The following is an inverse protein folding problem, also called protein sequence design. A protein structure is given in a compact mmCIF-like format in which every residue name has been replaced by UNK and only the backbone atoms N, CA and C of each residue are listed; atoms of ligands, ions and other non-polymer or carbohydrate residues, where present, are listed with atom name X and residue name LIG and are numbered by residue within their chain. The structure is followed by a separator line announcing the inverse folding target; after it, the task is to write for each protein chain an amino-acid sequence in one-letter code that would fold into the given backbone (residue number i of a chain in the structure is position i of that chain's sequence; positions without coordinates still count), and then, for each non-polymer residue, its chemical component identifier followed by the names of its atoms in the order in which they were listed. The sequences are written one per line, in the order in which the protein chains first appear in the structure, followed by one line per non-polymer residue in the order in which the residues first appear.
data_IF_249388355386
#
_entry.id   IF_249388355386
#
_cell.length_a   1.000
_cell.length_b   1.000
_cell.length_c   1.000
_cell.angle_alpha   90.00
_cell.angle_beta   90.00
_cell.angle_gamma   90.00
#
_symmetry.space_group_name_H-M   'P 1'
#
loop_
_entity.id
_entity.type
_entity.pdbx_description
1 polymer ?
#
# COMPACT_ATOMS: atom_id res chain seq x y z
N UNK A 1 21.07 -4.11 -10.22
CA UNK A 1 21.37 -3.46 -9.02
C UNK A 1 20.93 -2.20 -9.07
N UNK A 2 19.20 -1.74 -9.19
CA UNK A 2 19.00 -0.44 -9.23
C UNK A 2 19.10 0.38 -8.07
N UNK A 3 19.69 1.73 -8.04
CA UNK A 3 20.22 2.21 -7.25
C UNK A 3 18.63 3.35 -6.98
N UNK A 4 17.54 2.85 -6.70
CA UNK A 4 16.37 3.84 -6.05
C UNK A 4 16.42 3.84 -4.41
N UNK A 5 16.79 3.09 -3.58
CA UNK A 5 16.73 2.67 -2.25
C UNK A 5 17.93 2.97 -1.16
N UNK A 6 18.04 4.35 -1.31
CA UNK A 6 19.26 4.62 -0.19
C UNK A 6 18.07 5.26 1.13
N UNK A 7 17.39 5.06 1.04
CA UNK A 7 15.93 5.71 2.39
C UNK A 7 15.89 4.71 3.76
N UNK A 8 15.55 3.68 2.98
CA UNK A 8 15.57 2.71 3.96
C UNK A 8 16.23 2.10 4.93
N UNK A 9 16.86 2.77 6.45
CA UNK A 9 17.50 2.12 7.13
C UNK A 9 18.00 1.16 6.82
N UNK A 10 19.47 0.28 6.94
CA UNK A 10 19.90 -1.40 6.74
C UNK A 10 19.00 -2.15 7.21
N UNK A 11 18.68 -2.19 8.86
CA UNK A 11 17.56 -3.24 9.16
C UNK A 11 16.52 -3.20 8.61
N UNK A 12 15.88 -2.50 7.30
CA UNK A 12 14.39 -2.42 6.55
C UNK A 12 14.90 -2.97 5.44
N UNK A 13 13.74 -3.72 4.48
CA UNK A 13 13.46 -4.20 3.52
C UNK A 13 13.12 -3.32 2.45
N UNK A 14 11.86 -2.71 3.04
CA UNK A 14 11.05 -1.92 1.99
C UNK A 14 10.74 -0.53 2.80
N UNK A 15 10.35 0.74 2.29
CA UNK A 15 9.68 1.68 2.69
C UNK A 15 8.25 1.05 1.98
N UNK A 16 6.89 1.16 2.75
CA UNK A 16 6.10 0.91 1.70
C UNK A 16 4.94 1.92 2.53
N UNK A 17 4.20 2.49 1.37
CA UNK A 17 2.91 3.98 1.28
C UNK A 17 2.04 3.24 1.19
N UNK A 18 1.01 3.57 1.91
CA UNK A 18 -0.48 3.50 1.68
C UNK A 18 -1.04 5.17 1.06
N UNK A 19 -1.29 4.94 0.09
CA UNK A 19 -2.35 6.51 -0.60
C UNK A 19 -3.34 6.44 -0.47
N UNK A 20 -4.34 7.53 -0.63
CA UNK A 20 -5.84 7.64 -0.75
C UNK A 20 -5.81 8.60 -2.21
N UNK A 21 -7.48 8.40 -2.53
CA UNK A 21 -7.07 9.43 -3.64
C UNK A 21 -8.18 10.37 -3.36
N UNK A 22 -8.30 11.68 -2.87
CA UNK A 22 -9.53 12.40 -2.82
C UNK A 22 -9.47 13.90 -3.11
N UNK A 23 -11.08 14.07 -3.72
CA UNK A 23 -11.24 15.36 -4.80
C UNK A 23 -9.42 15.87 -5.30
N UNK A 24 -9.30 14.56 -6.49
CA UNK A 24 -7.98 14.68 -7.82
C UNK A 24 -6.55 15.19 -6.91
N UNK A 25 -6.63 14.65 -5.33
CA UNK A 25 -5.01 14.63 -4.97
C UNK A 25 -4.80 13.50 -4.42
N UNK A 26 -3.80 13.25 -4.47
CA UNK A 26 -3.01 11.97 -3.76
C UNK A 26 -2.41 12.55 -2.29
N UNK A 27 -2.81 11.66 -1.33
CA UNK A 27 -2.97 11.97 0.34
C UNK A 27 -1.95 10.93 0.77
N UNK A 28 -0.82 11.16 2.05
CA UNK A 28 -0.15 9.86 2.42
C UNK A 28 -1.30 8.94 2.87
N UNK A 29 -2.05 7.82 3.47
CA UNK A 29 -2.72 8.04 4.66
C UNK A 29 -1.19 7.22 5.65
N UNK A 30 -0.68 6.30 5.34
CA UNK A 30 0.02 5.41 6.13
C UNK A 30 1.22 5.43 5.83
N UNK A 31 2.42 5.69 6.24
CA UNK A 31 4.17 4.91 6.00
C UNK A 31 4.47 3.95 6.65
N UNK A 32 4.77 2.62 6.40
CA UNK A 32 5.35 1.56 6.65
C UNK A 32 6.71 1.32 6.67
N UNK A 33 7.71 1.30 7.57
CA UNK A 33 8.89 0.39 7.34
C UNK A 33 8.58 -1.23 7.42
N UNK A 34 8.85 -2.35 6.81
CA UNK A 34 8.57 -3.52 6.56
C UNK A 34 10.13 -4.02 6.59
N UNK A 35 10.27 -5.33 7.18
CA UNK A 35 11.82 -6.07 7.18
C UNK A 35 10.97 -6.96 6.33
N UNK A 36 10.35 -7.13 6.49
CA UNK A 36 10.01 -8.71 5.35
C UNK A 36 8.87 -8.27 4.73
N UNK A 37 8.26 -9.01 3.13
CA UNK A 37 7.53 -8.52 2.58
C UNK A 37 6.70 -9.63 2.24
N UNK A 38 6.50 -10.52 3.16
CA UNK A 38 5.75 -11.65 3.18
C UNK A 38 4.27 -11.20 3.11
N UNK A 39 3.35 -12.60 3.21
CA UNK A 39 1.40 -12.02 3.38
C UNK A 39 1.47 -11.51 4.73
N UNK A 40 1.74 -12.63 5.63
CA UNK A 40 1.69 -11.98 7.23
C UNK A 40 1.91 -10.42 7.63
N UNK A 41 3.06 -10.00 7.30
CA UNK A 41 3.42 -8.73 7.16
C UNK A 41 2.24 -7.61 6.48
N UNK A 42 2.21 -7.98 5.27
CA UNK A 42 0.89 -7.18 4.62
C UNK A 42 -0.41 -7.12 5.49
N UNK A 43 -0.59 -8.17 5.69
CA UNK A 43 -2.61 -8.32 6.30
C UNK A 43 -2.29 -7.90 7.55
N UNK A 44 -1.04 -7.66 8.28
CA UNK A 44 -0.86 -7.15 9.46
C UNK A 44 -0.99 -5.62 9.50
N UNK A 45 -0.21 -5.29 8.65
CA UNK A 45 -0.75 -3.35 7.69
C UNK A 45 -2.05 -3.42 7.83
N UNK A 46 -2.40 -3.81 7.00
CA UNK A 46 -3.97 -3.96 6.48
C UNK A 46 -4.88 -3.66 7.79
N UNK A 47 -4.52 -4.91 8.64
CA UNK A 47 -5.46 -5.20 9.87
C UNK A 47 -5.07 -3.96 10.98
N UNK A 48 -3.93 -3.50 11.18
CA UNK A 48 -3.90 -2.17 11.71
C UNK A 48 -4.57 -0.66 10.95
N UNK A 49 -4.73 -0.63 9.86
CA UNK A 49 -5.15 -0.03 9.48
C UNK A 49 -6.33 0.11 9.53
N UNK A 50 -7.36 -1.14 9.00
CA UNK A 50 -8.78 -1.02 8.77
C UNK A 50 -9.20 -0.73 10.79
N UNK A 51 -8.43 -1.14 11.90
CA UNK A 51 -8.74 -0.63 13.36
C UNK A 51 -8.64 1.00 13.34
N UNK A 52 -7.10 1.43 13.01
CA UNK A 52 -7.12 2.71 13.16
C UNK A 52 -8.28 3.66 12.59
N UNK A 53 -8.63 3.32 11.02
CA UNK A 53 -10.03 3.90 10.24
C UNK A 53 -10.60 3.98 11.03
N UNK A 54 -11.35 2.49 11.52
CA UNK A 54 -12.60 2.76 12.46
C UNK A 54 -12.74 3.34 13.86
N UNK A 55 -11.30 3.43 14.23
CA UNK A 55 -11.31 3.91 15.66
C UNK A 55 -11.77 5.65 15.57
N UNK A 56 -10.92 5.84 14.18
CA UNK A 56 -11.64 7.47 13.70
C UNK A 56 -13.01 7.68 12.81
N UNK A 57 -14.25 6.34 13.36
CA UNK A 57 -15.19 6.38 12.42
C UNK A 57 -14.97 6.00 11.07
N UNK A 58 -14.05 6.13 10.33
CA UNK A 58 -14.24 6.05 9.00
C UNK A 58 -14.22 4.23 8.38
N UNK A 59 -14.99 3.63 7.77
CA UNK A 59 -14.92 2.71 7.08
C UNK A 59 -14.20 2.86 5.83
N UNK A 60 -13.40 1.79 5.45
CA UNK A 60 -11.94 1.72 4.27
C UNK A 60 -13.11 1.20 3.55
N UNK A 61 -13.58 1.12 2.36
CA UNK A 61 -14.35 0.58 1.53
C UNK A 61 -13.21 1.39 -0.17
N UNK A 62 -12.30 0.66 -0.57
CA UNK A 62 -11.92 1.39 -2.02
C UNK A 62 -12.43 0.36 -3.08
N UNK A 63 -13.32 1.14 -4.18
CA UNK A 63 -13.36 0.40 -5.20
C UNK A 63 -12.46 0.03 -6.31
N UNK A 64 -11.16 0.91 -6.33
CA UNK A 64 -10.21 0.29 -6.95
C UNK A 64 -8.96 0.68 -6.22
N UNK A 65 -8.08 -0.45 -5.92
CA UNK A 65 -6.81 -0.61 -5.25
C UNK A 65 -5.51 -0.30 -6.32
N UNK A 66 -4.87 0.38 -6.22
CA UNK A 66 -3.43 0.52 -6.79
C UNK A 66 -2.48 0.07 -6.45
N UNK A 67 -1.81 -1.22 -6.75
CA UNK A 67 -0.85 -1.69 -5.76
C UNK A 67 0.38 -1.94 -7.20
N UNK A 68 1.74 -2.09 -6.88
CA UNK A 68 2.97 -2.88 -6.95
C UNK A 68 2.59 -4.34 -7.35
N UNK A 69 3.36 -4.89 -8.65
CA UNK A 69 3.47 -6.27 -8.84
C UNK A 69 3.93 -6.99 -7.90
N UNK A 70 4.17 -7.09 -6.23
CA UNK A 70 4.44 -7.90 -5.08
C UNK A 70 3.49 -8.99 -5.21
N UNK A 71 3.93 -10.16 -4.96
CA UNK A 71 3.34 -11.49 -5.13
C UNK A 71 2.28 -11.86 -3.64
N UNK A 72 2.99 -11.71 -2.60
CA UNK A 72 2.52 -11.29 -1.15
C UNK A 72 1.45 -10.19 -0.88
N UNK A 73 1.50 -9.19 -1.72
CA UNK A 73 0.41 -7.85 -1.31
C UNK A 73 -0.81 -8.24 -2.13
N UNK A 74 -1.12 -8.74 -2.93
CA UNK A 74 -2.51 -8.96 -3.74
C UNK A 74 -2.84 -9.97 -2.59
N UNK A 75 -2.58 -10.96 -2.32
CA UNK A 75 -3.71 -11.52 -1.98
C UNK A 75 -3.94 -11.48 -0.50
N UNK A 76 -2.80 -10.46 0.00
CA UNK A 76 -3.44 -9.59 1.19
C UNK A 76 -4.14 -8.67 1.24
N UNK A 77 -4.26 -8.08 -0.13
CA UNK A 77 -5.21 -6.67 -0.55
C UNK A 77 -6.50 -7.40 -0.48
N UNK A 78 -6.70 -8.70 -1.33
CA UNK A 78 -8.06 -9.23 -1.80
C UNK A 78 -8.24 -9.86 -0.78
N UNK A 79 -7.97 -10.48 0.47
CA UNK A 79 -8.63 -10.65 2.02
C UNK A 79 -9.05 -10.16 2.62
N UNK A 80 -8.25 -8.38 2.58
CA UNK A 80 -8.88 -7.57 3.18
C UNK A 80 -9.82 -6.57 2.66
N UNK A 81 -9.93 -6.49 1.66
CA UNK A 81 -11.53 -5.74 0.79
C UNK A 81 -11.72 -6.27 -0.62
N UNK A 82 -12.48 -7.28 0.11
CA UNK A 82 -13.35 -8.27 -0.95
C UNK A 82 -14.48 -7.89 -1.86
N UNK A 83 -14.65 -7.41 -2.67
CA UNK A 83 -15.03 -6.96 -3.67
C UNK A 83 -14.52 -5.44 -4.65
N UNK A 84 -12.96 -5.01 -4.15
CA UNK A 84 -12.51 -3.92 -5.07
C UNK A 84 -11.94 -4.58 -6.19
N UNK A 85 -11.76 -3.92 -7.01
CA UNK A 85 -11.20 -3.80 -8.61
C UNK A 85 -9.59 -3.29 -8.21
N UNK A 86 -8.62 -4.60 -8.17
CA UNK A 86 -7.18 -4.69 -8.54
C UNK A 86 -6.33 -4.00 -9.76
N UNK A 87 -5.63 -2.95 -9.51
CA UNK A 87 -5.07 -2.51 -10.48
C UNK A 87 -3.40 -2.58 -10.41
N UNK A 88 -3.11 -3.55 -10.82
CA UNK A 88 -1.32 -3.46 -10.56
C UNK A 88 -0.55 -2.76 -11.81
N UNK A 89 0.26 -2.25 -10.94
CA UNK A 89 1.62 -1.07 -11.26
C UNK A 89 2.42 -1.80 -11.69
N UNK A 90 3.53 -1.63 -12.10
CA UNK A 90 5.07 -1.64 -12.53
C UNK A 90 5.29 -0.50 -10.94
N UNK A 91 6.37 -0.10 -11.15
CA UNK A 91 7.14 1.05 -10.10
C UNK A 91 7.06 2.21 -11.36
N UNK A 92 7.62 1.72 -12.99
CA UNK A 92 7.33 2.98 -13.68
C UNK A 92 6.29 3.49 -13.59
N UNK A 93 4.57 2.71 -13.77
CA UNK A 93 3.35 3.76 -13.72
C UNK A 93 2.82 4.37 -12.27
N UNK A 94 3.16 4.04 -11.34
CA UNK A 94 3.27 4.98 -10.00
C UNK A 94 3.39 5.73 -10.26
N UNK A 95 4.28 6.44 -10.73
CA UNK A 95 5.03 7.24 -10.77
C UNK A 95 3.89 8.40 -11.42
N UNK A 96 3.85 7.92 -12.72
CA UNK A 96 2.54 8.13 -13.43
C UNK A 96 1.20 8.67 -12.83
N UNK A 97 0.72 8.15 -11.50
CA UNK A 97 -0.14 8.42 -11.18
C UNK A 97 -0.43 9.79 -10.43
N UNK A 98 1.02 9.52 -9.71
CA UNK A 98 1.35 10.45 -8.36
C UNK A 98 1.42 12.09 -9.17
N UNK A 99 2.16 11.61 -10.71
CA UNK A 99 2.42 13.23 -10.98
C UNK A 99 1.86 13.11 -12.81
N UNK A 100 0.40 13.31 -12.44
CA UNK A 100 0.02 14.50 -13.51
C UNK A 100 -1.23 15.06 -12.73
#
# INVERSE_FOLDING_TARGET
MDETFKIVPEWYQQMFTIHVFIAGKLVPLMYCLTVQKDLSTYREIFDHLILKAAALGVVLQPQTVICDFETALIPALQGTFPGSTYKVVTSISAKQFCGR
#
